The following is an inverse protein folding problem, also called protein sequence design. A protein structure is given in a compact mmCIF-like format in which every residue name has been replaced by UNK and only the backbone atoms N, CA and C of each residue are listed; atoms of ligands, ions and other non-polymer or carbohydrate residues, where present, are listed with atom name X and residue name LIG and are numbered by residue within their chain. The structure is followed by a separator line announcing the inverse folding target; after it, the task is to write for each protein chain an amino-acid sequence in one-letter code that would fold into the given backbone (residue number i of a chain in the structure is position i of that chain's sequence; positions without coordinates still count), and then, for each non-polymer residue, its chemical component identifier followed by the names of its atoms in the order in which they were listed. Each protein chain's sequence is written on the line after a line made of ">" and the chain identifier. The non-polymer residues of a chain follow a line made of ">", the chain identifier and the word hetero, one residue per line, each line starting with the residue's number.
data_IF_654162885760
#
_entry.id   IF_654162885760
#
_cell.length_a   1.000
_cell.length_b   1.000
_cell.length_c   1.000
_cell.angle_alpha   90.00
_cell.angle_beta   90.00
_cell.angle_gamma   90.00
#
_symmetry.space_group_name_H-M   'P 1'
#
loop_
_entity.id
_entity.type
_entity.pdbx_description
1 polymer ?
#
# COMPACT_ATOMS: atom_id res chain seq x y z
N UNK A 1 2.70 -3.81 5.73
CA UNK A 1 1.78 -3.38 4.99
C UNK A 1 0.38 -4.34 4.45
N UNK A 2 -0.52 -4.74 4.24
CA UNK A 2 -1.39 -5.57 3.28
C UNK A 2 -2.30 -5.10 2.72
N UNK A 3 -3.02 -5.77 1.24
CA UNK A 3 -3.35 -4.94 0.25
C UNK A 3 -5.12 -5.37 0.51
N UNK A 4 -5.22 -6.91 0.80
CA UNK A 4 -6.55 -6.91 1.55
C UNK A 4 -6.42 -7.33 2.56
N UNK A 5 -7.50 -6.90 3.71
CA UNK A 5 -7.30 -7.27 4.88
C UNK A 5 -7.94 -8.71 5.29
N UNK A 6 -9.11 -8.81 4.10
CA UNK A 6 -9.44 -10.26 4.17
C UNK A 6 -9.09 -12.08 3.53
N UNK A 7 -8.19 -11.47 2.85
CA UNK A 7 -7.17 -12.19 2.06
C UNK A 7 -6.01 -12.79 3.09
N UNK A 8 -5.44 -11.25 3.20
CA UNK A 8 -4.16 -11.04 4.39
C UNK A 8 -4.51 -11.22 5.94
N UNK A 9 -5.68 -12.19 6.35
CA UNK A 9 -5.89 -12.12 7.39
C UNK A 9 -5.09 -12.58 8.52
N UNK A 10 -4.67 -13.36 8.41
CA UNK A 10 -3.66 -14.31 9.08
C UNK A 10 -2.24 -13.61 9.08
N UNK A 11 -1.91 -12.89 8.50
CA UNK A 11 -0.91 -11.51 8.80
C UNK A 11 -0.74 -10.51 9.02
N UNK A 12 -2.57 -10.06 9.60
CA UNK A 12 -3.29 -9.26 10.49
C UNK A 12 -3.30 -9.81 11.78
N UNK A 13 -3.39 -11.09 11.92
CA UNK A 13 -3.98 -11.79 13.14
C UNK A 13 -2.18 -11.75 13.80
N UNK A 14 -1.32 -12.22 13.45
CA UNK A 14 -0.16 -12.32 13.65
C UNK A 14 0.66 -10.99 13.87
N UNK A 15 0.81 -9.80 13.28
CA UNK A 15 1.05 -8.82 13.38
C UNK A 15 0.56 -8.03 15.11
N UNK A 16 -1.04 -8.47 15.12
CA UNK A 16 -1.78 -7.78 16.20
C UNK A 16 -1.40 -8.69 17.44
N UNK A 17 -0.89 -9.92 17.29
CA UNK A 17 -0.68 -10.55 18.35
C UNK A 17 0.99 -9.84 19.09
N UNK A 18 1.68 -9.46 18.16
CA UNK A 18 2.86 -9.42 18.30
C UNK A 18 2.85 -7.22 18.43
N UNK A 19 1.92 -7.04 18.27
CA UNK A 19 1.68 -5.73 18.75
C UNK A 19 2.42 -4.52 17.76
N UNK A 20 3.00 -5.30 16.33
CA UNK A 20 2.80 -4.20 15.15
C UNK A 20 1.49 -4.12 14.46
N UNK A 21 2.08 -2.14 14.25
CA UNK A 21 1.00 -1.66 14.06
C UNK A 21 1.08 -2.09 12.35
N UNK A 22 -0.15 -1.81 11.78
CA UNK A 22 -0.79 -2.61 10.33
C UNK A 22 -1.32 -1.28 9.81
N UNK A 23 -0.69 -1.37 8.80
CA UNK A 23 -1.69 -0.26 7.63
C UNK A 23 -2.58 -1.20 6.81
N UNK A 24 -3.29 -0.91 6.11
CA UNK A 24 -3.60 -1.54 4.79
C UNK A 24 -4.56 -1.13 3.40
N UNK A 25 -4.78 -1.60 2.44
CA UNK A 25 -5.53 -0.86 1.42
C UNK A 25 -6.74 -1.66 1.43
N UNK A 26 -7.95 -0.34 1.92
CA UNK A 26 -9.19 -1.14 1.71
C UNK A 26 -10.29 -0.26 1.07
N UNK A 27 -11.18 -1.09 0.38
CA UNK A 27 -12.41 -0.61 -0.63
C UNK A 27 -13.33 -1.02 0.82
N UNK A 28 -14.37 -0.59 0.02
CA UNK A 28 -15.83 -0.74 0.79
C UNK A 28 -16.11 -2.40 1.37
N UNK A 29 -15.48 -3.20 0.60
CA UNK A 29 -16.27 -4.50 1.28
C UNK A 29 -15.17 -4.82 2.64
N UNK A 30 -13.89 -4.08 2.54
CA UNK A 30 -13.21 -4.84 3.28
C UNK A 30 -13.51 -4.36 5.00
N UNK A 31 -13.29 -5.34 6.56
CA UNK A 31 -13.19 -4.48 7.75
C UNK A 31 -11.98 -4.18 7.53
N UNK A 32 -12.10 -3.07 8.55
CA UNK A 32 -11.49 -2.09 9.18
C UNK A 32 -10.83 -2.83 10.75
N UNK A 33 -11.22 -4.13 10.69
CA UNK A 33 -10.34 -4.32 12.10
C UNK A 33 -8.91 -4.78 12.43
N UNK A 34 -8.80 -4.88 13.37
CA UNK A 34 -6.99 -4.75 13.96
C UNK A 34 -6.32 -4.07 12.70
N UNK A 35 -7.03 -2.95 11.97
CA UNK A 35 -6.01 -1.97 11.07
C UNK A 35 -5.58 -0.51 11.71
N UNK A 36 -4.22 -0.40 11.90
CA UNK A 36 -4.06 0.68 12.66
C UNK A 36 -4.19 2.35 11.49
N UNK A 37 -3.94 2.18 10.30
CA UNK A 37 -4.10 3.04 9.40
C UNK A 37 -4.62 2.14 7.92
N UNK A 38 -6.10 3.26 7.41
CA UNK A 38 -6.23 2.81 6.27
C UNK A 38 -5.97 3.26 5.00
N UNK A 39 -5.59 3.02 3.81
CA UNK A 39 -5.31 3.92 2.60
C UNK A 39 -6.66 3.60 1.84
N UNK A 40 -7.97 4.39 1.80
CA UNK A 40 -9.50 4.11 1.17
C UNK A 40 -8.99 4.00 -0.51
N UNK A 41 -9.09 2.47 -1.07
CA UNK A 41 -8.95 2.36 -2.46
C UNK A 41 -9.16 1.61 -3.16
N UNK A 42 -9.14 1.15 -4.13
CA UNK A 42 -9.64 -0.04 -4.94
C UNK A 42 -8.34 -1.05 -5.14
N UNK A 43 -8.46 -1.93 -4.35
CA UNK A 43 -7.49 -3.00 -3.93
C UNK A 43 -7.81 -4.14 -5.06
N UNK A 44 -8.94 -4.15 -5.82
CA UNK A 44 -9.43 -5.22 -6.36
C UNK A 44 -8.47 -5.40 -8.15
N UNK A 45 -8.62 -3.94 -8.33
CA UNK A 45 -7.95 -3.84 -9.80
C UNK A 45 -6.40 -3.79 -9.80
N UNK A 46 -5.35 -4.26 -10.95
CA UNK A 46 -4.43 -4.39 -11.14
C UNK A 46 -3.89 -2.95 -11.56
N UNK A 47 -4.07 -2.15 -12.44
CA UNK A 47 -3.89 -0.80 -12.35
C UNK A 47 -3.99 -0.05 -11.47
N UNK A 48 -5.38 0.13 -9.97
CA UNK A 48 -5.48 0.79 -9.21
C UNK A 48 -4.08 0.29 -7.97
N UNK A 49 -3.67 -0.78 -7.83
CA UNK A 49 -2.86 -1.08 -7.12
C UNK A 49 -1.45 -1.05 -7.41
N UNK A 50 -0.89 -1.04 -9.01
CA UNK A 50 0.41 -0.48 -9.40
C UNK A 50 0.19 1.27 -9.28
N UNK A 51 -0.89 1.82 -9.35
CA UNK A 51 -1.16 3.05 -9.12
C UNK A 51 -0.61 3.52 -7.86
N UNK A 52 -1.35 3.18 -6.45
CA UNK A 52 -1.33 3.21 -5.69
C UNK A 52 0.57 3.00 -4.92
N UNK A 53 0.98 1.65 -5.11
CA UNK A 53 2.18 1.49 -4.65
C UNK A 53 2.78 2.13 -5.68
N UNK A 54 3.49 2.36 -7.14
CA UNK A 54 3.89 3.67 -7.51
C UNK A 54 4.07 5.55 -6.45
N UNK A 55 2.94 5.41 -6.69
CA UNK A 55 2.69 6.94 -5.52
C UNK A 55 3.40 6.71 -4.33
N UNK A 56 3.54 5.32 -3.47
CA UNK A 56 3.82 5.05 -2.32
C UNK A 56 5.32 5.05 -2.52
N UNK A 57 5.62 4.62 -3.27
CA UNK A 57 7.25 4.45 -3.27
C UNK A 57 7.92 5.76 -3.62
N UNK A 58 7.43 6.66 -4.20
CA UNK A 58 8.08 7.78 -4.64
C UNK A 58 8.06 8.84 -3.89
N UNK A 59 6.98 8.95 -2.71
CA UNK A 59 6.39 9.81 -1.64
C UNK A 59 7.44 9.60 -0.88
N UNK A 60 7.77 8.37 -0.12
CA UNK A 60 8.59 7.75 0.70
C UNK A 60 10.01 7.90 0.11
N UNK A 61 10.61 7.49 -0.92
CA UNK A 61 11.99 8.04 -1.06
C UNK A 61 12.37 9.50 -1.45
N UNK A 62 10.68 10.24 -1.47
CA UNK A 62 11.09 11.78 -1.20
C UNK A 62 11.19 12.09 0.41
N UNK A 63 10.62 11.23 0.74
CA UNK A 63 10.42 11.65 2.71
C UNK A 63 11.78 11.18 2.93
N UNK A 64 12.48 10.24 2.53
CA UNK A 64 13.85 10.08 2.74
C UNK A 64 15.06 10.85 2.28
N UNK A 65 14.59 11.86 1.45
CA UNK A 65 15.55 12.65 0.96
C UNK A 65 16.51 11.93 -0.25
N UNK A 66 15.83 10.99 -0.94
CA UNK A 66 16.75 10.32 -1.95
C UNK A 66 16.34 10.50 -3.21
N UNK A 67 15.18 11.20 -3.23
CA UNK A 67 14.87 12.02 -4.85
C UNK A 67 13.67 13.30 -4.11
N UNK A 68 14.60 14.17 -5.03
CA UNK A 68 14.40 15.11 -4.67
C UNK A 68 12.96 16.10 -5.69
N UNK A 69 13.27 16.07 -6.50
CA UNK A 69 12.20 16.26 -7.54
C UNK A 69 11.45 15.05 -8.52
N UNK A 70 10.29 15.03 -8.16
CA UNK A 70 9.11 14.35 -9.10
C UNK A 70 10.08 13.41 -10.50
N UNK A 71 10.63 14.30 -10.96
CA UNK A 71 11.86 14.10 -11.70
C UNK A 71 12.93 12.63 -11.79
N UNK A 72 13.25 12.60 -10.54
CA UNK A 72 14.59 12.31 -10.52
C UNK A 72 13.52 10.97 -9.97
N UNK A 73 12.36 10.60 -9.76
CA UNK A 73 11.88 9.02 -9.97
C UNK A 73 11.99 8.25 -10.97
N UNK A 74 13.33 7.21 -10.81
CA UNK A 74 13.56 6.78 -12.24
C UNK A 74 12.20 5.51 -13.20
N UNK A 75 11.29 5.34 -11.68
CA UNK A 75 10.86 4.28 -12.03
C UNK A 75 9.43 4.78 -12.44
N UNK A 76 8.67 3.93 -13.74
CA UNK A 76 7.47 4.55 -14.40
C UNK A 76 6.12 3.31 -14.00
N UNK A 77 5.17 3.93 -14.08
CA UNK A 77 4.18 3.15 -13.48
C UNK A 77 3.92 2.07 -14.33
N UNK A 78 4.78 1.14 -15.58
CA UNK A 78 4.70 0.60 -15.86
C UNK A 78 5.11 -0.90 -14.92
N UNK A 79 6.50 -0.38 -14.39
CA UNK A 79 7.06 -1.31 -13.85
C UNK A 79 6.69 -2.03 -12.14
N UNK A 80 5.35 -1.02 -11.70
CA UNK A 80 4.39 -1.27 -11.08
C UNK A 80 3.08 -2.36 -11.36
N UNK A 81 2.76 -2.82 -12.62
CA UNK A 81 2.05 -3.34 -13.54
C UNK A 81 1.67 -2.89 -14.57
N UNK A 82 1.45 -3.96 -15.45
CA UNK A 82 1.24 -4.23 -16.83
C UNK A 82 -0.45 -2.83 -16.49
N UNK A 83 0.01 -1.74 -17.68
CA UNK A 83 -1.71 -0.73 -17.39
C UNK A 83 -1.55 -0.52 -18.78
#
# INVERSE_FOLDING_TARGET
>A
MVVDPLVDEQAVKEAAAKRIPVMAICNTFNSARNIDMIIPANNNGKKSLALIFWLLAKEILKIRGEVKKDEDFKYTLKDFGDV
#
